data_IF_626473918889
#
_entry.id   IF_626473918889
#
_cell.length_a   1.000
_cell.length_b   1.000
_cell.length_c   1.000
_cell.angle_alpha   90.00
_cell.angle_beta   90.00
_cell.angle_gamma   90.00
#
_symmetry.space_group_name_H-M   'P 1'
#
loop_
_entity.id
_entity.type
_entity.pdbx_description
1 polymer ?
#
# COMPACT_ATOMS: atom_id res chain seq x y z
N UNK A 1 18.69 -29.07 22.13
CA UNK A 1 19.60 -28.44 20.88
C UNK A 1 18.54 -27.64 20.04
N UNK A 2 18.10 -26.44 20.39
CA UNK A 2 17.54 -25.19 19.59
C UNK A 2 17.21 -24.98 18.76
N UNK A 3 17.08 -25.16 17.23
CA UNK A 3 16.52 -25.12 15.92
C UNK A 3 16.70 -23.32 16.20
N UNK A 4 17.16 -22.55 15.77
CA UNK A 4 17.02 -21.25 15.97
C UNK A 4 16.61 -21.01 14.30
N UNK A 5 14.86 -20.68 14.27
CA UNK A 5 14.22 -20.87 13.13
C UNK A 5 14.66 -19.08 12.75
N UNK A 6 15.26 -18.98 11.47
CA UNK A 6 16.04 -17.74 10.97
C UNK A 6 14.45 -17.01 10.90
N UNK A 7 14.35 -15.83 11.28
CA UNK A 7 13.25 -15.15 10.39
C UNK A 7 13.10 -14.45 9.16
N UNK A 8 12.28 -15.21 8.51
CA UNK A 8 12.37 -15.52 7.03
C UNK A 8 11.63 -14.75 6.67
N UNK A 9 11.16 -13.21 7.24
CA UNK A 9 11.23 -12.00 6.93
C UNK A 9 13.03 -11.27 5.88
N UNK A 10 13.39 -12.22 6.69
CA UNK A 10 14.68 -11.23 5.97
C UNK A 10 15.42 -12.24 4.76
N UNK A 11 14.56 -12.96 4.19
CA UNK A 11 15.40 -13.50 2.75
C UNK A 11 14.12 -13.07 1.85
N UNK A 12 12.83 -12.37 1.81
CA UNK A 12 12.72 -11.63 0.61
C UNK A 12 13.56 -10.30 0.54
N UNK A 13 13.98 -9.45 1.49
CA UNK A 13 14.23 -8.06 1.48
C UNK A 13 15.71 -8.16 1.24
N UNK A 14 16.98 -9.03 1.26
CA UNK A 14 18.34 -9.04 1.68
C UNK A 14 18.78 -10.20 1.17
N UNK A 15 18.54 -11.33 0.45
CA UNK A 15 18.87 -12.07 -0.50
C UNK A 15 19.67 -11.26 -1.96
N UNK A 16 21.21 -10.65 -1.71
CA UNK A 16 21.92 -11.02 -2.38
C UNK A 16 21.13 -11.33 -3.24
N UNK A 17 20.74 -10.53 -4.53
CA UNK A 17 19.56 -11.36 -5.85
C UNK A 17 21.35 -11.69 -7.09
N UNK A 18 22.10 -12.64 -6.47
CA UNK A 18 22.85 -13.60 -7.20
C UNK A 18 22.05 -13.46 -8.29
N UNK A 19 22.31 -13.12 -9.64
CA UNK A 19 21.61 -13.75 -10.84
C UNK A 19 21.59 -15.35 -10.39
N UNK A 20 20.41 -15.90 -11.28
CA UNK A 20 20.38 -17.35 -10.86
C UNK A 20 21.36 -17.61 -12.03
N UNK A 21 22.26 -18.64 -12.31
CA UNK A 21 22.89 -19.03 -13.04
C UNK A 21 22.44 -19.46 -14.24
N UNK A 22 23.42 -19.73 -15.64
CA UNK A 22 22.50 -19.78 -16.95
C UNK A 22 21.73 -20.98 -16.82
N UNK A 23 20.29 -20.85 -17.18
CA UNK A 23 19.24 -22.06 -17.26
C UNK A 23 19.02 -22.70 -16.16
N UNK A 24 19.15 -21.91 -14.74
CA UNK A 24 18.57 -21.76 -13.57
C UNK A 24 17.23 -21.19 -13.45
N UNK A 25 16.32 -21.97 -12.85
CA UNK A 25 15.24 -21.15 -12.48
C UNK A 25 14.26 -21.35 -11.32
N UNK A 26 13.46 -20.50 -11.14
CA UNK A 26 12.85 -20.43 -9.51
C UNK A 26 11.41 -19.98 -9.73
N UNK A 27 10.97 -20.82 -9.26
CA UNK A 27 9.20 -20.75 -9.24
C UNK A 27 8.52 -20.46 -7.43
N UNK A 28 8.10 -18.92 -6.97
CA UNK A 28 7.30 -18.86 -6.27
C UNK A 28 6.05 -19.01 -5.91
N UNK A 29 5.40 -19.09 -5.08
CA UNK A 29 4.11 -18.51 -4.91
C UNK A 29 3.37 -18.53 -3.61
N UNK A 30 2.40 -17.24 -3.41
CA UNK A 30 1.68 -16.83 -2.08
C UNK A 30 0.57 -16.84 -2.55
N UNK A 31 -0.03 -16.68 -0.79
CA UNK A 31 -1.50 -16.04 -1.31
C UNK A 31 -1.87 -15.49 0.55
N UNK A 32 -2.84 -15.09 0.13
CA UNK A 32 -4.00 -14.87 1.44
C UNK A 32 -5.21 -15.03 0.90
N UNK A 33 -5.56 -15.93 1.98
CA UNK A 33 -7.29 -16.36 2.43
C UNK A 33 -7.64 -15.36 3.94
N UNK A 34 -8.91 -14.53 3.26
CA UNK A 34 -8.65 -13.76 4.71
C UNK A 34 -10.26 -13.00 4.01
N UNK A 35 -11.16 -12.77 5.61
CA UNK A 35 -12.40 -12.65 5.76
C UNK A 35 -12.03 -11.32 6.67
N UNK A 36 -13.18 -10.08 6.54
CA UNK A 36 -12.87 -8.54 7.14
C UNK A 36 -14.88 -8.38 7.35
N UNK A 37 -14.76 -7.73 8.49
CA UNK A 37 -16.18 -6.91 8.59
C UNK A 37 -16.34 -5.75 9.42
N UNK A 38 -16.88 -4.66 8.69
CA UNK A 38 -17.29 -3.37 8.95
C UNK A 38 -18.20 -3.48 10.26
N UNK A 39 -17.88 -3.23 11.72
CA UNK A 39 -18.73 -2.55 13.01
C UNK A 39 -18.85 -1.23 13.06
N UNK A 40 -19.22 -0.68 13.95
CA UNK A 40 -19.54 0.53 14.50
C UNK A 40 -20.67 0.86 14.31
N UNK A 41 -20.12 2.66 14.57
CA UNK A 41 -21.48 3.22 13.99
C UNK A 41 -21.84 3.58 12.75
N UNK A 42 -20.16 3.92 11.52
CA UNK A 42 -20.65 3.79 10.93
C UNK A 42 -20.69 2.20 9.82
N UNK A 43 -21.14 1.18 10.45
CA UNK A 43 -20.64 -0.23 9.49
C UNK A 43 -21.87 -0.50 8.44
N UNK A 44 -22.71 0.26 7.83
CA UNK A 44 -23.15 0.88 7.07
C UNK A 44 -22.34 1.69 5.63
N UNK A 45 -21.27 1.86 5.57
CA UNK A 45 -20.37 2.06 4.83
C UNK A 45 -19.68 0.76 4.46
N UNK A 46 -18.56 1.63 3.60
CA UNK A 46 -17.32 0.72 3.15
C UNK A 46 -16.23 1.36 3.27
N UNK A 47 -15.33 1.05 3.71
CA UNK A 47 -13.97 0.89 4.39
C UNK A 47 -12.92 0.31 3.91
N UNK A 48 -11.72 0.69 2.99
CA UNK A 48 -10.77 0.72 2.15
C UNK A 48 -10.55 1.42 0.43
N UNK A 49 -9.47 0.84 0.37
CA UNK A 49 -9.16 2.07 -1.40
C UNK A 49 -9.48 0.62 -2.70
N UNK A 50 -8.75 -0.28 -2.37
CA UNK A 50 -8.84 -1.65 -3.20
C UNK A 50 -9.72 -2.40 -2.69
N UNK A 51 -9.85 -3.43 -1.48
CA UNK A 51 -10.65 -4.43 -0.91
C UNK A 51 -11.48 -3.74 -0.14
N UNK A 52 -12.54 -3.37 -0.42
CA UNK A 52 -13.17 -2.46 0.74
C UNK A 52 -14.40 -3.92 1.78
N UNK A 53 -13.79 -3.22 2.46
CA UNK A 53 -14.32 -4.01 4.03
C UNK A 53 -15.75 -3.26 4.74
N UNK A 54 -17.13 -4.13 4.33
CA UNK A 54 -18.21 -3.66 4.82
C UNK A 54 -18.91 -4.53 5.84
N UNK A 55 -20.49 -4.03 6.25
CA UNK A 55 -20.99 -4.96 7.69
C UNK A 55 -21.37 -6.19 7.30
N UNK A 56 -21.07 -6.59 6.42
CA UNK A 56 -21.17 -8.34 5.76
C UNK A 56 -19.39 -9.20 5.91
N UNK A 57 -19.77 -10.08 6.70
CA UNK A 57 -18.51 -11.08 6.32
C UNK A 57 -18.08 -11.26 4.86
N UNK A 58 -17.15 -10.55 4.32
CA UNK A 58 -16.48 -10.74 2.81
C UNK A 58 -15.31 -12.03 3.21
N UNK A 59 -15.18 -12.76 2.30
CA UNK A 59 -13.51 -13.31 1.76
C UNK A 59 -12.79 -12.56 0.76
N UNK A 60 -13.21 -11.60 0.03
CA UNK A 60 -12.97 -11.34 -0.88
C UNK A 60 -11.85 -9.96 -0.63
N UNK A 61 -12.16 -9.73 0.11
CA UNK A 61 -11.54 -8.16 0.38
C UNK A 61 -10.16 -8.54 0.39
N UNK A 62 -9.75 -9.13 1.58
CA UNK A 62 -8.23 -9.76 1.43
C UNK A 62 -7.73 -10.62 0.73
N UNK A 63 -8.66 -11.04 0.51
CA UNK A 63 -7.59 -12.69 -0.31
C UNK A 63 -7.37 -12.26 -1.48
N UNK A 64 -5.63 -12.74 -1.52
CA UNK A 64 -5.26 -12.15 -3.01
C UNK A 64 -4.29 -13.88 -3.19
N UNK A 65 -4.13 -13.73 -4.43
CA UNK A 65 -3.01 -14.69 -4.74
C UNK A 65 -1.21 -14.39 -6.02
N UNK A 66 -0.48 -14.69 -5.92
CA UNK A 66 0.53 -14.43 -6.56
C UNK A 66 1.70 -15.64 -6.69
N UNK A 67 1.99 -15.64 -7.89
CA UNK A 67 3.25 -16.55 -8.67
C UNK A 67 4.31 -15.36 -9.19
N UNK A 68 5.75 -16.28 -9.25
CA UNK A 68 6.58 -15.12 -9.27
C UNK A 68 7.35 -16.44 -10.52
N UNK A 69 7.83 -16.67 -11.58
CA UNK A 69 9.04 -17.20 -12.11
C UNK A 69 9.95 -16.54 -12.30
N UNK A 70 11.33 -16.59 -11.94
CA UNK A 70 12.65 -16.15 -12.53
C UNK A 70 13.40 -17.19 -13.22
N UNK A 71 14.39 -16.54 -14.25
CA UNK A 71 14.87 -17.43 -15.19
C UNK A 71 16.44 -17.13 -15.34
N UNK A 72 17.01 -17.76 -15.26
CA UNK A 72 18.49 -16.93 -15.49
C UNK A 72 19.01 -17.12 -16.83
N UNK A 73 19.12 -16.50 -18.07
CA UNK A 73 19.27 -16.08 -19.08
C UNK A 73 21.33 -16.50 -19.43
N UNK A 74 21.89 -15.84 -18.72
CA UNK A 74 23.40 -15.95 -18.24
C UNK A 74 23.78 -15.57 -16.97
N UNK A 75 24.89 -15.95 -16.54
CA UNK A 75 25.30 -15.97 -15.30
C UNK A 75 24.97 -14.31 -14.49
N UNK A 76 24.69 -13.38 -15.49
CA UNK A 76 24.42 -12.06 -15.01
C UNK A 76 23.13 -11.47 -15.49
N UNK A 77 22.67 -11.96 -16.41
CA UNK A 77 21.21 -11.77 -17.03
C UNK A 77 20.44 -12.49 -16.62
N UNK A 78 19.03 -12.14 -16.17
CA UNK A 78 17.41 -12.97 -15.57
C UNK A 78 16.66 -12.12 -15.77
N UNK A 79 15.67 -12.77 -16.25
CA UNK A 79 14.21 -12.25 -16.25
C UNK A 79 13.42 -13.13 -15.39
N UNK A 80 12.72 -12.03 -15.07
CA UNK A 80 11.06 -12.05 -13.91
C UNK A 80 10.18 -11.67 -14.13
N UNK A 81 8.97 -12.48 -14.39
CA UNK A 81 7.78 -12.07 -14.07
C UNK A 81 6.66 -12.34 -13.17
N UNK A 82 6.06 -12.00 -12.35
CA UNK A 82 5.06 -11.95 -11.29
C UNK A 82 3.95 -11.58 -11.73
N UNK A 83 2.81 -12.44 -11.30
CA UNK A 83 1.26 -11.99 -11.52
C UNK A 83 0.90 -12.57 -10.37
N UNK A 84 -0.57 -11.77 -10.35
CA UNK A 84 -1.01 -11.42 -8.84
C UNK A 84 -2.54 -11.28 -9.42
N UNK A 85 -3.54 -12.23 -8.78
CA UNK A 85 -4.87 -12.10 -8.42
C UNK A 85 -5.33 -11.53 -7.48
N UNK A 86 -6.02 -10.61 -7.05
CA UNK A 86 -6.58 -9.66 -6.39
C UNK A 86 -7.96 -8.98 -6.45
N UNK A 87 -8.80 -8.73 -5.00
CA UNK A 87 -9.91 -7.87 -5.46
C UNK A 87 -9.57 -6.17 -5.59
N UNK A 88 -10.37 -5.78 -6.71
CA UNK A 88 -10.75 -4.33 -6.75
C UNK A 88 -11.83 -4.07 -6.80
N UNK A 89 -12.37 -3.36 -5.65
CA UNK A 89 -13.74 -3.40 -5.55
C UNK A 89 -14.15 -4.41 -5.54
N UNK A 90 -15.75 -5.10 -6.19
CA UNK A 90 -16.49 -6.05 -5.90
C UNK A 90 -15.70 -6.98 -7.31
N UNK A 91 -14.73 -7.32 -7.97
CA UNK A 91 -14.80 -7.76 -8.62
C UNK A 91 -12.72 -8.18 -8.68
N UNK A 92 -12.55 -9.30 -9.11
CA UNK A 92 -11.58 -10.34 -9.37
C UNK A 92 -10.50 -9.51 -10.27
N UNK A 93 -9.35 -8.82 -10.06
CA UNK A 93 -8.59 -8.69 -11.21
C UNK A 93 -7.26 -8.95 -11.02
N UNK A 94 -7.02 -9.71 -12.50
CA UNK A 94 -5.81 -10.39 -12.30
C UNK A 94 -4.48 -9.53 -13.13
N UNK A 95 -3.37 -9.33 -12.41
CA UNK A 95 -2.16 -8.23 -13.33
C UNK A 95 -0.63 -9.11 -13.20
N UNK A 96 -0.49 -8.63 -14.19
CA UNK A 96 1.38 -8.53 -14.30
C UNK A 96 1.62 -7.53 -13.28
N UNK A 97 2.13 -7.46 -12.12
CA UNK A 97 2.98 -7.03 -11.43
C UNK A 97 4.15 -6.80 -11.35
N UNK A 98 5.04 -7.76 -11.74
CA UNK A 98 6.45 -7.22 -12.30
C UNK A 98 6.84 -8.10 -13.79
N UNK A 99 7.26 -7.50 -14.84
CA UNK A 99 7.94 -8.40 -15.64
C UNK A 99 9.19 -7.23 -16.19
N UNK A 100 10.71 -7.98 -15.95
CA UNK A 100 11.49 -7.37 -15.91
C UNK A 100 12.64 -8.45 -16.40
N UNK A 101 13.76 -7.49 -17.30
CA UNK A 101 15.42 -8.08 -17.50
C UNK A 101 16.04 -7.53 -16.37
N UNK A 102 17.00 -8.25 -15.52
CA UNK A 102 17.80 -7.70 -14.36
C UNK A 102 19.35 -8.24 -15.39
N UNK A 103 20.26 -7.04 -14.95
CA UNK A 103 21.74 -7.15 -15.65
C UNK A 103 22.46 -7.05 -13.64
N UNK A 104 23.49 -7.68 -13.66
CA UNK A 104 24.18 -8.04 -12.53
C UNK A 104 25.38 -7.50 -13.12
N UNK A 105 25.84 -5.70 -13.22
CA UNK A 105 26.89 -5.67 -13.88
C UNK A 105 28.41 -5.99 -13.14
N UNK A 106 27.87 -5.96 -11.75
CA UNK A 106 29.03 -6.12 -11.01
C UNK A 106 28.01 -6.34 -9.70
N UNK A 107 29.31 -7.20 -8.42
CA UNK A 107 28.69 -7.63 -6.90
C UNK A 107 27.71 -6.61 -6.37
N UNK A 108 28.24 -5.23 -6.38
CA UNK A 108 27.28 -4.46 -6.10
C UNK A 108 26.27 -3.46 -6.91
N UNK A 109 26.11 -3.68 -7.93
CA UNK A 109 25.31 -3.37 -8.82
C UNK A 109 24.47 -3.96 -9.87
N UNK A 110 23.26 -3.82 -9.62
CA UNK A 110 22.23 -4.42 -10.74
C UNK A 110 21.16 -3.22 -11.17
N UNK A 111 21.00 -3.58 -12.09
CA UNK A 111 20.29 -2.00 -13.24
C UNK A 111 18.98 -3.48 -13.66
N UNK A 112 17.52 -3.33 -13.35
CA UNK A 112 16.25 -3.65 -13.91
C UNK A 112 15.89 -2.82 -15.32
N UNK A 113 15.01 -3.58 -16.39
CA UNK A 113 14.49 -2.52 -16.82
C UNK A 113 13.06 -3.71 -17.33
N UNK A 114 11.99 -2.56 -17.68
CA UNK A 114 10.53 -3.78 -17.84
C UNK A 114 9.53 -2.99 -16.75
N UNK A 115 8.49 -3.80 -16.36
CA UNK A 115 7.55 -3.25 -15.76
C UNK A 115 7.97 -4.07 -14.02
N UNK A 116 8.55 -2.56 -13.37
CA UNK A 116 9.02 -2.25 -11.86
C UNK A 116 8.05 -2.10 -11.21
N UNK A 117 7.99 -2.80 -9.92
CA UNK A 117 6.97 -2.24 -8.79
C UNK A 117 7.73 -0.52 -8.21
N UNK A 118 6.64 0.27 -8.08
CA UNK A 118 7.04 1.50 -7.53
C UNK A 118 7.42 1.70 -6.17
N UNK A 119 8.54 2.10 -5.75
CA UNK A 119 9.63 1.95 -4.58
C UNK A 119 9.20 3.22 -3.53
N UNK A 120 7.58 3.55 -3.67
CA UNK A 120 6.88 4.38 -2.47
C UNK A 120 7.16 4.29 -1.24
N UNK A 121 7.01 2.77 -0.79
CA UNK A 121 6.61 2.38 0.77
C UNK A 121 7.83 1.43 1.54
N UNK A 122 8.23 1.48 2.34
CA UNK A 122 8.87 0.68 3.17
C UNK A 122 8.49 -1.23 2.61
N UNK A 123 7.26 -1.29 2.39
CA UNK A 123 6.79 -2.34 2.08
C UNK A 123 6.23 -3.08 0.62
N UNK A 124 7.13 -1.99 -0.16
CA UNK A 124 6.26 -1.51 -1.91
C UNK A 124 6.84 -2.94 -2.41
N UNK A 125 7.86 -3.51 -2.36
CA UNK A 125 8.41 -4.87 -2.94
C UNK A 125 7.48 -6.04 -2.86
N UNK A 126 7.14 -6.22 -1.40
CA UNK A 126 6.47 -6.88 -1.14
C UNK A 126 4.94 -7.04 -0.60
N UNK A 127 4.12 -5.85 -0.86
CA UNK A 127 3.19 -5.52 -0.35
C UNK A 127 2.20 -6.45 -1.13
N UNK A 128 2.13 -7.16 -1.69
CA UNK A 128 0.93 -8.34 -2.03
C UNK A 128 1.67 -9.78 -1.60
N UNK A 129 2.76 -9.54 -0.71
CA UNK A 129 3.15 -10.84 -0.03
C UNK A 129 2.74 -10.76 1.47
N UNK A 130 1.73 -11.47 1.65
CA UNK A 130 0.66 -11.28 3.52
C UNK A 130 1.90 -11.58 4.22
N UNK A 131 2.65 -12.64 3.88
CA UNK A 131 3.36 -13.52 4.79
C UNK A 131 4.73 -12.77 5.42
N UNK A 132 4.95 -11.38 4.36
CA UNK A 132 6.41 -10.69 4.45
C UNK A 132 6.20 -9.61 5.41
N UNK A 133 5.10 -9.44 6.66
CA UNK A 133 4.45 -8.53 6.84
C UNK A 133 3.34 -9.14 8.37
N UNK A 134 3.17 -8.25 9.42
CA UNK A 134 2.53 -9.20 10.72
C UNK A 134 0.91 -8.77 10.56
N UNK A 135 0.76 -7.93 9.70
CA UNK A 135 -0.72 -7.49 9.17
C UNK A 135 -1.31 -8.31 8.40
N UNK A 136 -2.55 -8.03 8.63
CA UNK A 136 -3.41 -8.93 6.91
C UNK A 136 -3.84 -7.81 6.48
N UNK A 137 -3.85 -6.61 6.74
CA UNK A 137 -3.73 -4.81 6.29
C UNK A 137 -3.11 -4.69 6.49
N UNK A 138 -2.31 -3.90 5.97
CA UNK A 138 -1.02 -3.14 6.16
C UNK A 138 -1.74 -1.74 6.35
N UNK A 139 -1.15 -0.79 7.14
CA UNK A 139 -1.87 0.31 8.05
C UNK A 139 -2.25 1.53 6.67
N UNK A 140 -3.62 1.12 6.42
CA UNK A 140 -4.26 2.19 5.60
C UNK A 140 -3.90 3.40 4.77
N UNK A 141 -3.57 3.99 6.44
CA UNK A 141 -3.33 5.87 6.48
C UNK A 141 -2.42 6.15 5.85
N UNK A 142 -0.96 5.19 5.65
CA UNK A 142 -0.22 5.18 5.05
C UNK A 142 -0.02 4.49 3.42
N UNK A 143 -0.68 3.62 3.55
CA UNK A 143 -0.55 2.63 2.24
C UNK A 143 -1.56 2.94 1.50
N UNK A 144 -2.76 3.73 1.87
CA UNK A 144 -3.80 4.55 0.79
C UNK A 144 -3.49 5.43 0.25
N UNK A 145 -2.25 5.93 0.50
CA UNK A 145 -2.16 7.30 -0.30
C UNK A 145 -1.19 7.17 -1.44
N UNK A 146 -1.18 6.35 -2.08
CA UNK A 146 -0.34 6.07 -3.25
C UNK A 146 -1.13 5.03 -4.37
N UNK A 147 -1.52 4.97 -5.18
CA UNK A 147 -2.42 3.81 -5.46
C UNK A 147 -1.47 3.28 -6.92
N UNK A 148 -0.55 3.59 -7.19
CA UNK A 148 0.52 3.18 -8.28
C UNK A 148 1.50 1.94 -7.49
N UNK A 149 1.11 0.66 -8.10
CA UNK A 149 1.46 -0.23 -7.74
C UNK A 149 3.08 -1.06 -8.34
N UNK A 150 3.22 -0.33 -9.86
CA UNK A 150 3.80 -0.42 -10.76
C UNK A 150 4.17 0.27 -12.17
N UNK A 151 5.47 0.50 -12.52
CA UNK A 151 5.27 0.88 -13.69
C UNK A 151 6.46 0.54 -14.71
N UNK A 152 6.40 1.59 -15.96
CA UNK A 152 7.32 0.71 -16.77
C UNK A 152 8.47 1.94 -16.98
N UNK A 153 9.51 1.02 -16.97
CA UNK A 153 10.99 2.01 -16.58
C UNK A 153 12.31 0.96 -16.70
N UNK A 154 13.10 1.78 -15.95
CA UNK A 154 14.36 1.25 -15.63
C UNK A 154 14.71 1.55 -13.97
N UNK A 155 15.32 0.41 -13.14
CA UNK A 155 15.90 1.00 -12.17
C UNK A 155 17.48 0.68 -12.04
N UNK A 156 18.24 0.90 -11.20
CA UNK A 156 19.46 0.49 -10.63
C UNK A 156 19.60 0.62 -9.19
N UNK A 157 20.06 -0.29 -8.54
CA UNK A 157 20.00 -0.84 -7.23
C UNK A 157 21.54 -0.95 -7.07
N UNK A 158 22.34 -0.16 -6.07
CA UNK A 158 23.94 -0.53 -5.47
C UNK A 158 23.70 -0.56 -4.39
N UNK A 159 24.61 -1.59 -4.05
CA UNK A 159 24.65 -2.00 -2.44
C UNK A 159 26.13 -2.09 -1.79
N UNK A 160 26.50 -1.49 -0.88
CA UNK A 160 27.73 -1.49 -0.41
C UNK A 160 27.94 -2.34 1.09
N UNK A 161 28.06 -3.61 1.01
CA UNK A 161 28.81 -3.93 2.24
C UNK A 161 29.16 -3.45 3.58
N UNK A 162 28.62 -3.46 4.87
CA UNK A 162 29.50 -2.83 5.71
C UNK A 162 29.71 -3.84 6.50
N UNK A 163 30.81 -3.00 7.52
CA UNK A 163 31.10 -3.96 8.57
C UNK A 163 30.00 -4.68 9.63
N UNK A 164 29.05 -3.92 9.61
CA UNK A 164 27.86 -4.27 10.57
C UNK A 164 26.97 -4.09 9.76
N UNK A 165 26.99 -4.45 8.69
CA UNK A 165 25.50 -4.60 7.55
C UNK A 165 25.63 -3.90 6.14
N UNK A 166 24.21 -3.42 5.64
CA UNK A 166 24.46 -2.83 4.00
C UNK A 166 24.12 -1.84 3.80
N UNK A 167 24.46 -0.78 3.02
CA UNK A 167 24.28 0.40 2.79
C UNK A 167 23.45 0.02 1.30
N UNK A 168 22.33 -0.13 0.97
CA UNK A 168 21.93 0.27 -0.41
C UNK A 168 21.27 1.73 -0.60
N UNK A 169 21.05 2.11 -2.07
CA UNK A 169 20.71 2.51 -3.15
C UNK A 169 20.15 2.74 -3.97
N UNK A 170 18.94 3.16 -4.62
CA UNK A 170 18.11 2.99 -5.66
C UNK A 170 17.90 3.68 -6.11
N UNK A 171 17.71 3.78 -7.66
CA UNK A 171 17.68 5.28 -8.29
C UNK A 171 16.45 4.64 -9.38
N UNK A 172 15.38 4.75 -9.75
CA UNK A 172 14.36 4.30 -10.52
C UNK A 172 13.54 5.63 -11.64
N UNK A 173 13.28 5.37 -12.37
CA UNK A 173 13.22 6.06 -13.44
C UNK A 173 11.70 5.32 -14.59
N UNK A 174 10.44 6.03 -15.54
CA UNK A 174 9.46 5.66 -15.95
C UNK A 174 8.45 5.98 -16.28
N UNK A 175 7.78 5.53 -16.65
CA UNK A 175 6.31 6.04 -16.27
C UNK A 175 4.66 4.58 -16.18
N UNK A 176 3.66 5.23 -16.33
CA UNK A 176 2.96 4.48 -15.69
C UNK A 176 1.23 4.63 -16.16
N UNK A 177 0.60 4.46 -17.32
CA UNK A 177 -0.41 4.75 -18.05
C UNK A 177 -1.66 3.63 -17.87
N UNK A 178 -3.00 4.76 -18.05
CA UNK A 178 -4.10 3.59 -18.00
C UNK A 178 -4.20 2.90 -16.88
N UNK A 179 -3.54 3.38 -15.30
CA UNK A 179 -3.86 3.00 -14.21
C UNK A 179 -5.11 3.09 -13.84
N UNK A 180 -5.62 1.90 -12.95
CA UNK A 180 -6.80 2.18 -12.31
C UNK A 180 -6.50 3.05 -10.36
N UNK A 181 -7.32 4.47 -10.83
CA UNK A 181 -7.34 5.15 -9.43
C UNK A 181 -9.07 4.93 -8.85
N UNK A 182 -9.00 4.43 -7.52
CA UNK A 182 -9.79 4.29 -6.74
C UNK A 182 -10.49 6.10 -6.33
N UNK A 183 -11.32 6.22 -6.38
CA UNK A 183 -12.17 7.65 -5.84
C UNK A 183 -13.59 7.68 -6.30
N UNK A 184 -14.11 8.64 -4.95
CA UNK A 184 -15.68 8.36 -4.88
C UNK A 184 -16.44 7.05 -5.15
N UNK A 185 -16.07 6.44 -5.03
CA UNK A 185 -16.47 4.86 -4.99
C UNK A 185 -16.69 4.59 -6.37
N UNK A 186 -15.43 4.84 -7.15
CA UNK A 186 -15.77 4.34 -8.53
C UNK A 186 -13.72 4.28 -8.83
N UNK A 187 -13.91 3.35 -9.87
CA UNK A 187 -12.38 3.50 -11.03
C UNK A 187 -12.75 4.61 -11.74
N UNK A 188 -11.29 4.54 -12.16
CA UNK A 188 -10.91 5.96 -12.88
C UNK A 188 -9.48 5.66 -13.42
N UNK A 189 -9.60 6.24 -14.51
CA UNK A 189 -8.21 6.08 -15.09
C UNK A 189 -7.11 7.25 -14.70
N UNK A 190 -5.93 7.04 -14.49
CA UNK A 190 -4.81 7.79 -13.95
C UNK A 190 -3.55 7.40 -15.13
N UNK A 191 -2.78 8.52 -15.75
CA UNK A 191 -1.47 8.81 -15.72
C UNK A 191 -0.22 9.22 -15.04
N UNK A 192 0.59 8.21 -15.29
CA UNK A 192 1.58 8.93 -14.36
C UNK A 192 2.98 9.16 -15.33
N UNK A 193 2.97 10.64 -15.55
CA UNK A 193 4.82 11.06 -16.80
C UNK A 193 5.98 10.87 -15.52
N UNK A 194 6.93 11.17 -16.24
CA UNK A 194 8.29 11.13 -15.69
C UNK A 194 8.26 10.65 -14.15
N UNK A 195 8.22 9.51 -13.97
CA UNK A 195 8.03 8.82 -12.70
C UNK A 195 9.69 9.39 -12.73
N UNK A 196 10.26 10.09 -11.10
CA UNK A 196 12.00 9.40 -10.35
C UNK A 196 11.57 9.35 -9.22
N UNK A 197 12.29 8.08 -8.83
CA UNK A 197 12.54 7.96 -7.40
C UNK A 197 13.85 7.37 -6.95
N UNK A 198 14.19 7.90 -5.74
CA UNK A 198 15.50 7.56 -5.28
C UNK A 198 14.79 6.93 -3.95
N UNK A 199 15.60 6.10 -2.93
CA UNK A 199 15.69 5.11 -2.01
C UNK A 199 16.76 5.31 -1.57
N UNK A 200 17.35 5.06 -0.04
CA UNK A 200 18.78 4.61 0.74
C UNK A 200 18.11 3.96 1.66
N UNK A 201 18.39 2.40 2.31
CA UNK A 201 18.20 1.92 2.88
C UNK A 201 19.71 1.64 3.62
N UNK A 202 19.34 1.80 5.07
CA UNK A 202 20.57 0.78 5.86
C UNK A 202 19.99 -0.24 6.84
N UNK A 203 20.68 -0.95 6.48
CA UNK A 203 20.37 -2.48 6.86
C UNK A 203 21.20 -3.48 7.97
N UNK A 204 20.83 -3.99 8.84
CA UNK A 204 21.96 -4.24 10.10
C UNK A 204 21.24 -5.59 10.76
N UNK A 205 21.84 -5.97 11.00
CA UNK A 205 21.27 -7.41 12.14
C UNK A 205 21.07 -6.60 14.03
N UNK A 206 22.16 -5.93 13.33
CA UNK A 206 22.22 -5.89 15.17
C UNK A 206 20.89 -4.77 15.34
N UNK A 207 20.31 -3.65 14.68
CA UNK A 207 19.37 -2.27 14.84
C UNK A 207 18.74 -2.12 13.97
N UNK A 208 18.51 -3.28 12.81
CA UNK A 208 17.30 -3.09 12.27
C UNK A 208 17.71 -2.43 10.78
N UNK A 209 16.11 -2.13 10.24
CA UNK A 209 16.59 -1.25 8.65
C UNK A 209 16.14 -0.36 8.71
N UNK A 210 16.47 0.77 8.12
CA UNK A 210 15.96 2.47 7.79
C UNK A 210 16.58 2.47 6.72
N UNK A 211 15.27 3.16 6.22
CA UNK A 211 14.82 3.77 4.33
C UNK A 211 14.52 5.10 4.77
N UNK A 212 15.23 5.56 4.10
CA UNK A 212 14.66 7.07 3.19
C UNK A 212 14.00 6.45 1.62
N UNK A 213 13.00 7.10 1.40
CA UNK A 213 12.69 7.57 -0.24
C UNK A 213 11.86 8.56 -0.40
N UNK A 214 12.29 8.90 -1.84
CA UNK A 214 11.55 10.16 -2.89
C UNK A 214 10.70 9.69 -3.78
N UNK A 215 10.09 9.96 -4.21
CA UNK A 215 9.46 9.72 -5.44
C UNK A 215 8.45 11.05 -5.90
N UNK A 216 8.63 11.09 -7.30
CA UNK A 216 7.90 12.41 -8.00
C UNK A 216 7.55 11.69 -9.48
N UNK A 217 6.04 12.41 -9.72
CA UNK A 217 5.38 12.30 -11.19
C UNK A 217 5.06 13.21 -11.75
N UNK A 218 4.49 13.10 -13.07
CA UNK A 218 3.70 14.23 -13.74
C UNK A 218 2.62 13.09 -13.63
N UNK A 219 1.77 13.83 -13.22
CA UNK A 219 0.09 12.91 -12.73
C UNK A 219 -0.99 13.78 -13.94
N UNK A 220 -1.76 12.90 -14.24
CA UNK A 220 -3.46 13.52 -15.33
C UNK A 220 -3.83 12.26 -15.51
N UNK A 221 -5.39 13.11 -14.44
CA UNK A 221 -6.45 12.82 -14.44
C UNK A 221 -7.76 13.61 -14.70
N UNK A 222 -8.95 12.92 -15.39
CA UNK A 222 -10.18 14.01 -15.28
C UNK A 222 -10.80 12.93 -14.53
N UNK A 223 -11.28 13.33 -13.49
CA UNK A 223 -12.34 12.97 -12.97
C UNK A 223 -13.63 13.58 -12.39
N UNK A 224 -14.81 12.78 -13.15
CA UNK A 224 -16.37 13.35 -13.64
C UNK A 224 -17.39 12.95 -12.68
N UNK A 225 -17.70 12.92 -11.73
CA UNK A 225 -19.34 13.08 -11.33
C UNK A 225 -20.32 13.36 -12.01
N UNK A 226 -21.41 12.21 -11.51
CA UNK A 226 -23.09 12.72 -11.63
C UNK A 226 -23.55 12.83 -10.51
N UNK A 227 -24.17 13.94 -10.23
CA UNK A 227 -24.60 14.62 -9.16
C UNK A 227 -26.32 15.07 -9.47
N UNK A 228 -27.02 15.21 -8.30
CA UNK A 228 -27.90 15.62 -8.31
C UNK A 228 -27.74 16.99 -7.58
N UNK A 229 -28.09 18.04 -8.56
CA UNK A 229 -28.20 19.57 -7.75
C UNK A 229 -29.54 19.80 -7.06
N UNK A 230 -29.59 20.61 -6.08
CA UNK A 230 -30.66 21.05 -5.11
C UNK A 230 -31.03 22.00 -5.61
N UNK A 231 -31.72 22.61 -7.10
CA UNK A 231 -32.30 23.76 -6.94
C UNK A 231 -33.58 24.25 -6.31
N UNK A 232 -33.80 25.17 -5.93
CA UNK A 232 -35.30 25.76 -5.43
C UNK A 232 -35.59 25.63 -5.98
N UNK A 233 -37.51 25.78 -6.25
CA UNK A 233 -37.98 24.93 -5.13
C UNK A 233 -37.84 23.37 -5.38
N UNK A 234 -37.13 23.07 -5.03
CA UNK A 234 -36.96 21.07 -5.17
C UNK A 234 -36.94 20.03 -6.44
N UNK A 235 -36.80 21.01 -7.07
CA UNK A 235 -36.37 20.01 -8.62
C UNK A 235 -35.32 19.78 -8.19
N UNK A 236 -34.78 18.67 -8.15
CA UNK A 236 -33.38 17.56 -8.37
C UNK A 236 -33.01 18.24 -9.66
N UNK A 237 -31.24 18.25 -10.30
CA UNK A 237 -31.45 18.52 -11.97
C UNK A 237 -30.30 17.67 -11.63
N UNK A 238 -29.89 16.29 -12.95
CA UNK A 238 -28.79 16.09 -13.03
C UNK A 238 -28.02 16.90 -13.38
N UNK A 239 -26.72 16.31 -12.83
CA UNK A 239 -25.69 17.28 -13.68
C UNK A 239 -24.15 16.83 -13.39
N UNK A 240 -23.53 16.60 -14.51
CA UNK A 240 -21.92 16.68 -15.11
C UNK A 240 -21.16 17.46 -14.10
N UNK A 241 -20.28 17.12 -13.02
CA UNK A 241 -19.52 18.09 -11.67
C UNK A 241 -18.29 17.02 -11.98
N UNK A 242 -17.15 18.50 -12.59
CA UNK A 242 -15.25 18.32 -12.57
C UNK A 242 -15.24 17.74 -10.80
N UNK A 243 -14.53 16.55 -10.06
CA UNK A 243 -14.59 16.32 -9.24
C UNK A 243 -13.14 16.39 -8.92
N UNK A 244 -11.95 15.87 -10.08
CA UNK A 244 -10.67 15.92 -9.67
C UNK A 244 -10.31 16.07 -11.29
N UNK A 245 -9.34 17.11 -11.54
CA UNK A 245 -8.45 17.41 -12.63
C UNK A 245 -7.31 17.53 -12.42
N UNK A 246 -6.05 16.76 -13.35
CA UNK A 246 -5.00 17.34 -12.99
C UNK A 246 -4.41 16.77 -14.39
N UNK A 247 -3.78 17.65 -14.48
CA UNK A 247 -3.32 18.32 -16.53
C UNK A 247 -1.33 18.29 -16.22
N UNK A 248 -0.92 17.08 -15.65
CA UNK A 248 0.74 16.95 -15.39
C UNK A 248 0.99 17.59 -14.20
N UNK A 249 0.19 17.71 -12.98
CA UNK A 249 0.53 18.60 -12.01
C UNK A 249 1.63 17.59 -11.39
N UNK A 250 2.82 17.67 -10.69
CA UNK A 250 3.23 17.44 -9.81
C UNK A 250 2.96 16.58 -8.18
N UNK A 251 2.96 15.58 -8.35
CA UNK A 251 2.94 14.62 -7.35
C UNK A 251 4.39 14.12 -6.52
N UNK A 252 4.48 14.68 -5.36
CA UNK A 252 5.63 14.21 -4.22
C UNK A 252 5.26 13.20 -3.56
N UNK A 253 5.97 12.68 -2.79
CA UNK A 253 6.35 11.39 -1.94
C UNK A 253 7.29 11.38 -1.58
N UNK A 254 7.18 11.50 0.16
CA UNK A 254 8.68 10.94 0.84
C UNK A 254 7.92 10.14 1.85
N UNK A 255 9.25 9.09 2.24
CA UNK A 255 9.10 8.04 3.17
C UNK A 255 10.28 8.13 3.82
N UNK A 256 10.08 8.07 5.33
CA UNK A 256 10.97 7.26 6.14
C UNK A 256 10.49 6.08 6.97
N UNK A 257 11.05 5.19 6.75
CA UNK A 257 10.61 3.69 7.40
C UNK A 257 11.77 3.27 8.27
N UNK A 258 11.38 2.72 9.47
CA UNK A 258 11.86 2.04 10.18
C UNK A 258 11.52 0.22 10.86
N UNK A 259 12.34 -0.61 10.54
CA UNK A 259 11.75 -2.06 10.90
C UNK A 259 12.98 -2.48 11.73
N UNK A 260 12.71 -3.50 12.95
CA UNK A 260 13.84 -4.33 13.62
C UNK A 260 12.82 -5.68 13.56
N UNK A 261 13.59 -6.16 14.13
CA UNK A 261 12.99 -7.66 14.24
C UNK A 261 14.53 -8.54 14.90
N UNK A 262 14.04 -8.77 16.08
CA UNK A 262 15.08 -9.72 16.80
C UNK A 262 14.74 -11.26 17.15
N UNK A 263 13.63 -11.39 16.21
CA UNK A 263 13.19 -12.94 16.41
C UNK A 263 12.57 -12.94 18.03
N UNK A 264 12.44 -12.43 19.01
CA UNK A 264 11.84 -11.92 19.75
C UNK A 264 10.62 -10.68 20.26
N UNK A 265 11.53 -9.54 19.62
CA UNK A 265 10.50 -7.83 19.47
C UNK A 265 10.65 -8.16 17.82
N UNK A 266 9.44 -6.94 17.61
CA UNK A 266 9.15 -6.82 16.23
C UNK A 266 8.73 -5.16 16.14
N UNK A 267 8.96 -4.47 15.73
CA UNK A 267 8.79 -3.09 15.34
C UNK A 267 8.83 -3.01 14.16
N UNK A 268 7.72 -2.00 13.49
CA UNK A 268 7.65 -1.68 12.10
C UNK A 268 7.25 -0.19 12.22
N UNK A 269 7.78 0.24 11.71
CA UNK A 269 7.24 2.59 11.49
C UNK A 269 7.62 3.31 10.42
N UNK A 270 6.53 3.69 9.83
CA UNK A 270 7.17 4.69 8.84
C UNK A 270 6.04 6.14 8.75
N UNK A 271 6.83 6.89 8.04
CA UNK A 271 5.94 8.38 8.13
C UNK A 271 6.30 8.74 6.38
N UNK A 272 5.13 9.37 6.31
CA UNK A 272 4.62 9.73 4.91
C UNK A 272 4.31 11.02 4.45
N UNK A 273 5.08 11.62 3.59
CA UNK A 273 4.24 12.49 3.27
C UNK A 273 3.71 12.78 2.33
N UNK A 274 2.66 13.12 1.45
CA UNK A 274 2.43 13.13 -0.12
C UNK A 274 1.60 14.53 -0.69
N UNK A 275 2.29 15.48 -1.32
CA UNK A 275 1.57 16.21 -1.80
C UNK A 275 1.29 16.30 -3.45
N UNK A 276 0.18 17.18 -3.82
CA UNK A 276 0.03 17.17 -5.42
C UNK A 276 0.18 19.17 -5.55
N UNK A 277 0.87 19.50 -6.58
CA UNK A 277 1.13 21.43 -7.19
C UNK A 277 -0.60 20.79 -8.03
N UNK A 278 -1.10 22.35 -7.52
CA UNK A 278 -2.11 23.02 -8.72
C UNK A 278 -3.50 21.98 -8.39
N UNK A 279 -4.17 21.36 -7.61
CA UNK A 279 -5.21 20.86 -6.86
C UNK A 279 -5.82 21.14 -5.77
N UNK A 280 -5.14 22.60 -5.14
CA UNK A 280 -5.08 23.41 -4.30
C UNK A 280 -5.49 22.49 -2.87
N UNK A 281 -4.79 21.54 -2.87
CA UNK A 281 -5.16 19.81 -1.48
C UNK A 281 -3.76 20.74 -0.74
N UNK A 282 -3.94 20.67 0.82
CA UNK A 282 -2.85 20.42 1.38
C UNK A 282 -1.85 19.17 1.25
N UNK A 283 -0.77 19.18 1.97
CA UNK A 283 0.41 17.82 2.11
C UNK A 283 -0.18 17.00 3.07
N UNK A 284 -0.71 15.95 2.80
CA UNK A 284 -1.08 14.76 3.45
C UNK A 284 0.02 14.48 3.95
N UNK A 285 -0.10 14.30 5.55
CA UNK A 285 0.90 13.30 6.38
C UNK A 285 0.80 12.28 7.00
N UNK A 286 0.88 10.83 6.92
CA UNK A 286 0.58 10.15 7.50
C UNK A 286 1.82 9.09 8.08
N UNK A 287 1.53 8.20 9.28
CA UNK A 287 2.72 7.54 9.82
C UNK A 287 1.93 6.12 10.21
N UNK A 288 2.73 5.24 11.02
CA UNK A 288 2.09 4.19 11.68
C UNK A 288 3.54 4.06 12.83
N UNK A 289 2.97 3.71 14.09
CA UNK A 289 3.99 2.73 14.45
C UNK A 289 3.80 1.45 15.17
N UNK A 290 4.30 0.45 15.10
CA UNK A 290 4.26 -0.87 15.46
C UNK A 290 4.82 -1.49 16.44
N UNK A 291 4.32 -2.05 17.55
CA UNK A 291 5.20 -2.97 18.54
C UNK A 291 4.81 -3.93 18.55
N UNK A 292 5.47 -5.38 18.50
CA UNK A 292 5.08 -7.00 18.59
C UNK A 292 6.21 -7.56 19.38
N UNK A 293 5.71 -8.78 19.90
CA UNK A 293 6.51 -9.55 20.47
C UNK A 293 6.19 -10.94 20.22
N UNK A 294 6.90 -11.99 20.30
CA UNK A 294 7.11 -13.52 20.07
C UNK A 294 6.87 -14.25 21.40
N UNK A 295 5.89 -15.32 21.47
CA UNK A 295 6.31 -16.17 22.10
C UNK A 295 5.55 -17.69 21.56
N UNK A 296 6.53 -18.00 21.93
CA UNK A 296 6.74 -19.11 20.87
C UNK A 296 6.39 -19.35 19.40
N UNK A 297 5.17 -20.23 18.62
CA UNK A 297 4.87 -19.92 17.60
C UNK A 297 3.32 -18.79 17.71
N UNK A 298 3.80 -17.75 18.34
CA UNK A 298 2.39 -16.55 18.66
C UNK A 298 3.26 -15.19 18.22
N UNK A 299 2.61 -14.43 18.09
CA UNK A 299 3.01 -12.91 17.51
C UNK A 299 2.12 -12.61 17.96
N UNK A 300 2.35 -11.43 18.99
CA UNK A 300 0.75 -10.95 19.58
C UNK A 300 1.78 -8.83 18.95
N UNK A 301 0.93 -7.94 18.55
CA UNK A 301 1.17 -6.92 17.93
C UNK A 301 0.69 -5.82 18.38
N UNK A 302 1.33 -4.68 18.16
CA UNK A 302 0.05 -3.20 18.28
C UNK A 302 0.19 -2.37 17.36
N UNK A 303 -0.50 -1.34 16.96
CA UNK A 303 -0.43 -0.44 15.52
C UNK A 303 -1.17 0.68 16.05
N UNK A 304 -0.17 2.13 15.96
CA UNK A 304 -1.18 3.17 16.02
C UNK A 304 -0.85 3.81 15.06
N UNK A 305 -1.80 4.39 14.40
CA UNK A 305 -1.75 5.04 12.72
C UNK A 305 -2.53 6.58 12.62
N UNK A 306 -2.18 7.04 11.85
CA UNK A 306 -2.97 8.25 11.85
C UNK A 306 -2.53 9.09 10.25
N UNK A 307 -3.37 9.75 9.96
CA UNK A 307 -3.58 10.41 8.65
C UNK A 307 -3.87 11.82 8.73
N UNK A 308 -3.38 12.85 8.91
CA UNK A 308 -3.84 14.43 8.49
C UNK A 308 -4.05 14.73 7.22
N UNK A 309 -5.24 15.37 6.64
CA UNK A 309 -5.58 15.68 5.28
C UNK A 309 -6.38 16.97 5.60
N UNK A 310 -6.02 18.07 5.05
CA UNK A 310 -6.65 19.59 4.66
C UNK A 310 -7.42 19.87 6.30
N UNK A 311 -6.86 19.88 7.47
CA UNK A 311 -7.33 20.13 8.55
C UNK A 311 -8.58 19.17 9.45
N UNK A 312 -8.64 17.66 8.52
CA UNK A 312 -9.53 16.74 8.94
C UNK A 312 -8.35 15.55 9.55
N UNK A 313 -8.77 14.73 9.97
CA UNK A 313 -7.32 13.36 10.67
C UNK A 313 -8.25 12.51 10.88
N UNK A 314 -7.87 11.31 10.21
CA UNK A 314 -8.00 9.61 10.84
C UNK A 314 -6.75 9.12 11.72
N UNK A 315 -7.24 8.27 12.67
CA UNK A 315 -6.66 8.06 13.61
C UNK A 315 -6.72 6.16 13.97
N UNK A 316 -6.02 5.60 14.37
CA UNK A 316 -6.89 3.73 14.23
C UNK A 316 -5.77 3.23 15.49
N UNK A 317 -6.49 2.01 15.87
CA UNK A 317 -5.48 1.11 16.89
C UNK A 317 -5.91 -0.20 16.18
N UNK A 318 -4.67 -1.02 15.83
CA UNK A 318 -4.85 -2.01 15.09
C UNK A 318 -4.32 -3.09 16.52
N UNK A 319 -5.25 -4.08 16.56
CA UNK A 319 -5.05 -5.23 17.90
C UNK A 319 -4.51 -6.58 16.80
N UNK A 320 -3.29 -7.10 16.61
CA UNK A 320 -3.11 -8.27 15.66
C UNK A 320 -2.31 -9.49 16.66
N UNK A 321 -2.95 -10.67 16.59
CA UNK A 321 -2.61 -11.98 17.10
C UNK A 321 -2.52 -13.24 15.55
N UNK A 322 -0.69 -13.31 15.84
CA UNK A 322 -0.59 -14.01 14.35
C UNK A 322 -0.74 -15.32 15.35
N UNK A 323 -0.53 -16.28 14.63
CA UNK A 323 0.31 -18.08 14.82
C UNK A 323 0.92 -18.47 13.36
N UNK A 324 1.97 -19.58 14.11
CA UNK A 324 2.97 -19.71 12.39
C UNK A 324 2.34 -21.57 13.28
N UNK A 325 1.39 -21.57 12.15
CA UNK A 325 0.80 -22.96 11.89
C UNK A 325 1.83 -23.88 11.26
N UNK A 326 2.71 -23.17 10.13
CA UNK A 326 3.83 -24.11 9.88
C UNK A 326 4.83 -23.17 9.50
N UNK A 327 6.14 -23.08 8.52
CA UNK A 327 7.54 -22.39 8.21
C UNK A 327 6.64 -21.86 7.12
N UNK A 328 5.96 -22.17 6.55
CA UNK A 328 5.15 -21.39 5.07
C UNK A 328 3.81 -20.71 5.12
N UNK A 329 3.24 -21.41 6.43
CA UNK A 329 1.92 -21.31 6.90
C UNK A 329 1.19 -20.04 8.41
N UNK A 330 1.15 -19.01 8.24
CA UNK A 330 0.52 -18.27 9.53
C UNK A 330 -0.81 -17.87 9.51
N UNK A 331 -1.18 -17.82 10.21
CA UNK A 331 -2.82 -17.88 10.34
C UNK A 331 -3.08 -16.31 11.55
N UNK A 332 -3.74 -15.05 10.73
CA UNK A 332 -3.79 -14.04 11.83
C UNK A 332 -5.29 -13.51 12.20
N UNK A 333 -5.20 -12.73 13.03
CA UNK A 333 -6.22 -12.43 13.30
C UNK A 333 -6.10 -10.90 14.31
N UNK A 334 -7.55 -9.81 13.97
CA UNK A 334 -6.98 -8.52 14.08
C UNK A 334 -8.45 -7.99 14.26
N UNK A 335 -8.35 -7.07 14.54
CA UNK A 335 -9.20 -6.01 15.68
C UNK A 335 -8.46 -4.76 15.38
N UNK A 336 -9.37 -3.56 14.38
CA UNK A 336 -8.95 -2.09 14.33
C UNK A 336 -9.78 -1.72 14.40
N UNK A 337 -9.74 -0.79 15.60
CA UNK A 337 -10.97 0.86 15.66
C UNK A 337 -10.21 1.45 14.89
N UNK A 338 -11.40 2.38 14.14
CA UNK A 338 -10.84 4.01 13.23
C UNK A 338 -11.50 4.99 13.89
N UNK A 339 -11.53 5.87 13.86
CA UNK A 339 -11.99 7.52 14.32
C UNK A 339 -11.29 8.22 13.32
N UNK A 340 -12.70 9.01 12.70
CA UNK A 340 -11.71 10.46 12.13
C UNK A 340 -12.36 11.54 12.92
N UNK A 341 -12.17 12.54 12.53
CA UNK A 341 -12.25 14.27 12.93
C UNK A 341 -12.20 15.63 12.03
N UNK A 342 -12.65 16.41 12.39
CA UNK A 342 -12.50 17.73 11.18
C UNK A 342 -13.78 17.29 10.39
N UNK A 343 -14.46 16.53 10.15
CA UNK A 343 -15.68 16.43 9.01
C UNK A 343 -14.58 15.49 7.86
N UNK A 344 -13.60 14.75 8.30
CA UNK A 344 -13.18 14.10 7.57
C UNK A 344 -13.72 12.41 7.39
N UNK A 345 -13.41 11.84 6.25
CA UNK A 345 -14.02 10.46 5.87
C UNK A 345 -12.81 9.93 5.96
N UNK A 346 -11.59 10.50 6.03
CA UNK A 346 -10.19 9.38 6.05
C UNK A 346 -10.15 8.31 4.80
N UNK A 347 -10.41 7.13 5.15
CA UNK A 347 -10.29 6.11 4.50
C UNK A 347 -11.39 5.28 4.43
N UNK A 348 -13.19 5.93 4.58
CA UNK A 348 -14.32 5.72 4.40
C UNK A 348 -15.06 5.90 3.25
N UNK A 349 -15.13 5.13 2.43
CA UNK A 349 -15.73 5.37 0.95
C UNK A 349 -17.20 6.46 1.28
N UNK A 350 -16.81 7.52 0.26
CA UNK A 350 -17.58 8.46 0.11
C UNK A 350 -17.57 8.52 -1.15
N UNK A 351 -19.55 8.39 -1.67
CA UNK A 351 -19.47 8.72 -3.04
C UNK A 351 -19.70 9.88 -3.73
N UNK A 352 -19.20 10.76 -5.20
CA UNK A 352 -19.46 11.87 -5.65
C UNK A 352 -20.71 12.53 -5.41
N UNK A 353 -22.01 12.18 -5.13
CA UNK A 353 -23.34 12.80 -4.76
C UNK A 353 -23.12 13.58 -3.48
N UNK A 354 -22.44 12.51 -1.87
CA UNK A 354 -22.78 13.12 -0.46
C UNK A 354 -20.73 14.05 -1.23
N UNK A 355 -20.00 14.31 -1.29
CA UNK A 355 -19.06 15.11 -2.24
C UNK A 355 -19.80 16.53 -1.98
N UNK A 356 -20.42 16.38 -2.92
CA UNK A 356 -21.41 17.45 -3.84
C UNK A 356 -22.23 18.09 -2.71
N UNK A 357 -22.99 17.28 -2.04
CA UNK A 357 -24.06 18.23 -0.89
C UNK A 357 -23.36 18.72 0.39
N UNK A 358 -21.71 18.15 0.76
CA UNK A 358 -21.09 18.65 1.79
C UNK A 358 -20.40 19.88 1.18
N UNK A 359 -20.11 19.92 -0.10
CA UNK A 359 -19.49 21.20 -0.59
C UNK A 359 -20.74 22.31 -0.96
N UNK A 360 -22.17 21.87 -0.77
CA UNK A 360 -23.34 22.77 -1.24
C UNK A 360 -23.42 23.20 0.46
N UNK A 361 -23.38 22.50 1.48
CA UNK A 361 -23.66 23.10 2.95
C UNK A 361 -22.43 24.08 3.10
N UNK A 362 -21.16 23.96 2.80
CA UNK A 362 -20.22 24.70 2.87
C UNK A 362 -20.56 25.71 2.95
N UNK A 363 -20.95 26.12 1.63
CA UNK A 363 -20.78 27.03 0.60
C UNK A 363 -22.28 27.88 0.82
N UNK A 364 -23.10 27.21 1.77
CA UNK A 364 -24.13 27.88 2.05
C UNK A 364 -24.80 27.97 3.86
N UNK A 365 -23.91 28.07 3.94
CA UNK A 365 -23.29 27.98 6.10
C UNK A 365 -24.69 27.25 6.31
N UNK A 366 -25.06 25.86 5.49
CA UNK A 366 -25.57 25.02 6.36
C UNK A 366 -26.91 24.89 6.27
N UNK A 367 -27.39 26.21 5.26
CA UNK A 367 -28.92 26.36 4.67
C UNK A 367 -29.29 25.12 3.47
N UNK A 368 -28.56 24.59 3.05
CA UNK A 368 -28.95 23.78 2.09
C UNK A 368 -27.31 22.47 1.98
N UNK A 369 -27.89 21.30 1.36
CA UNK A 369 -26.91 20.09 1.38
C UNK A 369 -26.72 19.57 2.41
N UNK A 370 -25.77 18.63 2.48
CA UNK A 370 -25.40 17.90 4.23
C UNK A 370 -24.25 18.21 4.93
N UNK A 371 -23.83 18.99 5.96
CA UNK A 371 -22.87 18.94 6.30
C UNK A 371 -21.71 17.82 6.25
N UNK A 372 -20.77 17.75 6.30
CA UNK A 372 -19.60 17.34 6.59
C UNK A 372 -19.50 16.43 8.21
N UNK A 373 -18.99 15.09 8.29
CA UNK A 373 -19.11 14.82 9.23
C UNK A 373 -18.29 13.47 10.06
N UNK A 374 -17.66 13.54 10.81
CA UNK A 374 -16.53 12.13 11.53
C UNK A 374 -17.62 11.14 11.08
N UNK A 375 -16.52 10.21 10.98
CA UNK A 375 -17.02 8.54 10.82
C UNK A 375 -16.07 7.72 12.00
N UNK A 376 -16.67 6.73 12.30
CA UNK A 376 -16.03 5.91 12.63
C UNK A 376 -16.21 4.39 12.49
N UNK A 377 -15.77 3.06 12.94
CA UNK A 377 -15.82 1.72 12.71
C UNK A 377 -14.88 0.99 13.22
N UNK A 378 -15.43 0.04 13.55
CA UNK A 378 -14.28 -1.48 14.29
C UNK A 378 -14.49 -2.01 12.86
N UNK A 379 -13.28 -2.75 12.80
CA UNK A 379 -13.02 -3.77 11.42
C UNK A 379 -12.20 -5.40 12.36
N UNK A 380 -12.90 -5.98 12.12
CA UNK A 380 -12.32 -7.84 12.27
C UNK A 380 -11.97 -7.95 11.20
N UNK A 381 -10.79 -8.74 11.30
CA UNK A 381 -10.74 -9.97 10.27
C UNK A 381 -9.42 -10.81 10.77
N UNK A 382 -9.51 -11.95 10.18
CA UNK A 382 -9.29 -13.27 10.40
C UNK A 382 -8.18 -13.50 8.89
N UNK A 383 -7.54 -14.26 8.97
CA UNK A 383 -7.00 -14.69 7.64
C UNK A 383 -5.87 -15.51 7.56
N UNK A 384 -5.70 -16.43 6.44
CA UNK A 384 -4.30 -17.21 6.42
C UNK A 384 -3.42 -16.98 5.57
N UNK A 385 -1.92 -16.45 5.30
CA UNK A 385 -1.20 -16.40 4.28
C UNK A 385 -0.29 -17.12 4.67
N UNK A 386 0.28 -17.64 3.20
CA UNK A 386 1.13 -18.92 3.09
C UNK A 386 2.19 -18.11 1.73
N UNK A 387 3.13 -19.40 1.57
CA UNK A 387 4.07 -18.97 0.58
C UNK A 387 4.45 -20.50 0.55
N UNK A 388 4.93 -20.64 -0.87
CA UNK A 388 5.60 -22.09 -1.51
C UNK A 388 6.62 -21.96 -2.66
#
# INVERSE_FOLDING_TARGET
MLKRLLPLAICLASTSVYALEQGEYRFNGFGTVGFSRLGGEDAGRSYGVSGQTTDSWRGDQLSKFGAQFSYGLTDTLGVTVQATAKPLQDEWKADIEWAYLSWQANDALMVRAGRLRTPVYMYSESIDVGFSYPWLRLPDEVYSQVQLSNYEGVDANYTLPLSFGSLSFQVAGGQAKNRDYFAYDKLYDIDYGKIFGANVSLASNDFGTLRVGYVEADIKTDINGTVVGVVPPGVGVVQQQSLLALKKDKGKFTSIGYQYDDGSWLSANEWTRRSVEGDGMEAIDAFYLMGGRRFGEFLAHVTYAQLDDNGGRQVSWTYGLNYNIAPTVVLKGEYKRVDTSGGYDGVFVRGAQELYLNTVSERTNGAFGVPARNYDGDIVSVGVDFVF
#
